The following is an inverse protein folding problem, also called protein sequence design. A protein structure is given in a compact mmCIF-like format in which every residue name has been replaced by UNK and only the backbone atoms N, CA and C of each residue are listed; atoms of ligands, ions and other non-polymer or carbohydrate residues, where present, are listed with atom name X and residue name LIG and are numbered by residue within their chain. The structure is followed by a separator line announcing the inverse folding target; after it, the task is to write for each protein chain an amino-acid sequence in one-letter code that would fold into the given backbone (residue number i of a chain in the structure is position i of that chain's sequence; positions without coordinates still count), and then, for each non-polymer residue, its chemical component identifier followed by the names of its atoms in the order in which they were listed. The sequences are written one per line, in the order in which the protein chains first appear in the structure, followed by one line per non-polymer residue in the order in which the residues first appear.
data_IF_980819985950
#
_entry.id   IF_980819985950
#
_cell.length_a   1.000
_cell.length_b   1.000
_cell.length_c   1.000
_cell.angle_alpha   90.00
_cell.angle_beta   90.00
_cell.angle_gamma   90.00
#
_symmetry.space_group_name_H-M   'P 1'
#
loop_
_entity.id
_entity.type
_entity.pdbx_description
1 polymer ?
#
# COMPACT_ATOMS: atom_id res chain seq x y z
N UNK A 1 16.43 -42.19 51.00
CA UNK A 1 16.72 -40.53 50.76
C UNK A 1 16.86 -40.47 49.83
N UNK A 2 17.12 -41.38 49.08
CA UNK A 2 17.31 -41.21 47.18
C UNK A 2 16.04 -41.29 46.12
N UNK A 3 14.71 -41.31 47.05
CA UNK A 3 12.79 -41.30 46.25
C UNK A 3 12.97 -40.08 46.18
N UNK A 4 13.14 -38.96 47.20
CA UNK A 4 12.44 -37.89 47.30
C UNK A 4 13.09 -36.97 46.31
N UNK A 5 14.34 -36.74 45.76
CA UNK A 5 15.22 -36.07 44.56
C UNK A 5 14.73 -36.18 43.60
N UNK A 6 14.37 -37.69 43.09
CA UNK A 6 14.00 -38.38 41.74
C UNK A 6 12.35 -37.38 41.51
N UNK A 7 11.83 -37.22 42.55
CA UNK A 7 9.67 -36.70 42.62
C UNK A 7 9.70 -34.68 42.17
N UNK A 8 11.27 -34.37 43.11
CA UNK A 8 11.35 -32.96 43.03
C UNK A 8 11.56 -32.37 41.79
N UNK A 9 12.70 -33.36 40.84
CA UNK A 9 13.09 -32.68 40.15
C UNK A 9 11.83 -32.99 38.21
N UNK A 10 10.99 -34.04 38.59
CA UNK A 10 10.04 -34.39 38.00
C UNK A 10 8.60 -33.43 38.04
N UNK A 11 8.55 -33.02 39.26
CA UNK A 11 7.54 -31.66 39.47
C UNK A 11 7.97 -30.76 38.75
N UNK A 12 9.80 -30.19 38.98
CA UNK A 12 10.01 -29.06 38.71
C UNK A 12 10.15 -28.70 37.43
N UNK A 13 10.08 -29.52 36.15
CA UNK A 13 10.61 -29.53 34.92
C UNK A 13 9.12 -30.23 34.62
N UNK A 14 7.70 -30.02 35.14
CA UNK A 14 6.21 -29.78 34.61
C UNK A 14 6.12 -28.97 35.13
N UNK A 15 5.91 -27.83 36.01
CA UNK A 15 5.85 -26.74 36.07
C UNK A 15 6.46 -26.11 34.89
N UNK A 16 7.86 -25.55 34.73
CA UNK A 16 8.38 -25.38 33.56
C UNK A 16 7.83 -25.23 32.32
N UNK A 17 7.25 -26.53 32.06
CA UNK A 17 6.82 -26.85 30.56
C UNK A 17 4.87 -26.34 30.76
N UNK A 18 4.66 -26.09 31.53
CA UNK A 18 3.38 -26.05 32.07
C UNK A 18 3.39 -24.43 32.01
N UNK A 19 4.25 -23.36 32.09
CA UNK A 19 4.53 -22.10 32.85
C UNK A 19 4.99 -21.64 31.48
N UNK A 20 5.94 -22.34 30.26
CA UNK A 20 6.04 -21.85 28.71
C UNK A 20 4.78 -22.33 28.43
N UNK A 21 3.91 -23.12 28.15
CA UNK A 21 2.63 -23.11 27.27
C UNK A 21 1.67 -22.33 28.01
N UNK A 22 1.80 -22.09 29.16
CA UNK A 22 0.48 -20.62 29.68
C UNK A 22 1.24 -19.30 29.06
N UNK A 23 2.39 -19.39 28.80
CA UNK A 23 3.03 -17.81 28.33
C UNK A 23 3.08 -18.04 26.76
N UNK A 24 2.54 -18.76 26.22
CA UNK A 24 2.22 -19.11 24.89
C UNK A 24 0.84 -18.69 24.71
N UNK A 25 -0.04 -19.85 25.81
CA UNK A 25 -1.26 -19.29 25.73
C UNK A 25 -1.75 -17.85 25.84
N UNK A 26 -1.15 -17.14 26.56
CA UNK A 26 -1.12 -15.61 26.51
C UNK A 26 -1.19 -14.58 25.13
N UNK A 27 0.08 -15.33 24.92
CA UNK A 27 0.68 -14.49 23.94
C UNK A 27 -0.67 -14.40 22.29
N UNK A 28 -1.35 -16.16 22.13
CA UNK A 28 -2.39 -15.92 21.83
C UNK A 28 -3.91 -15.39 21.54
N UNK A 29 -3.80 -14.90 23.23
CA UNK A 29 -5.47 -14.15 23.25
C UNK A 29 -4.86 -12.43 22.61
N UNK A 30 -3.51 -11.98 22.63
CA UNK A 30 -3.75 -10.62 21.99
C UNK A 30 -3.30 -10.72 20.43
N UNK A 31 -2.90 -11.81 19.99
CA UNK A 31 -2.50 -12.32 18.65
C UNK A 31 -3.86 -12.42 17.85
N UNK A 32 -4.41 -13.21 18.31
CA UNK A 32 -6.29 -13.66 18.08
C UNK A 32 -6.84 -12.53 17.16
N UNK A 33 -7.26 -11.24 18.02
CA UNK A 33 -7.98 -10.39 17.56
C UNK A 33 -7.23 -9.75 16.26
N UNK A 34 -5.96 -9.85 16.03
CA UNK A 34 -5.58 -9.40 15.11
C UNK A 34 -5.47 -10.28 13.79
N UNK A 35 -4.87 -11.81 14.45
CA UNK A 35 -5.17 -12.54 12.64
C UNK A 35 -6.79 -12.41 12.43
N UNK A 36 -7.65 -12.45 13.05
CA UNK A 36 -9.08 -12.64 12.49
C UNK A 36 -9.56 -11.22 12.17
N UNK A 37 -8.96 -10.17 12.43
CA UNK A 37 -9.51 -8.61 11.51
C UNK A 37 -8.43 -8.63 10.11
N UNK A 38 -6.75 -9.27 10.18
CA UNK A 38 -5.99 -9.60 9.19
C UNK A 38 -6.86 -10.38 8.14
N UNK A 39 -7.30 -11.91 8.91
CA UNK A 39 -8.00 -13.02 7.72
C UNK A 39 -9.31 -12.58 7.81
N UNK A 40 -10.27 -11.93 7.84
CA UNK A 40 -11.35 -11.20 7.50
C UNK A 40 -11.17 -10.28 6.67
N UNK A 41 -10.33 -8.88 6.71
CA UNK A 41 -10.58 -8.27 6.30
C UNK A 41 -9.27 -8.26 5.30
N UNK A 42 -8.29 -8.63 4.88
CA UNK A 42 -7.22 -8.37 4.33
C UNK A 42 -7.35 -9.89 3.16
N UNK A 43 -7.44 -11.05 3.70
CA UNK A 43 -7.41 -12.22 3.05
C UNK A 43 -8.24 -13.15 2.74
N UNK A 44 -9.18 -12.88 3.15
CA UNK A 44 -10.49 -13.24 2.25
C UNK A 44 -11.18 -12.84 1.60
N UNK A 45 -10.89 -11.05 1.12
CA UNK A 45 -11.85 -10.39 -0.02
C UNK A 45 -10.24 -10.43 -0.97
N UNK A 46 -9.21 -11.38 -0.82
CA UNK A 46 -8.01 -11.80 -1.35
C UNK A 46 -8.53 -13.30 -2.55
N UNK A 47 -8.81 -14.31 -1.38
CA UNK A 47 -9.13 -15.54 -1.95
C UNK A 47 -10.38 -15.20 -2.22
N UNK A 48 -11.23 -14.31 -1.52
CA UNK A 48 -12.42 -14.52 -2.46
C UNK A 48 -12.27 -14.29 -3.82
N UNK A 49 -12.04 -12.23 -4.34
CA UNK A 49 -11.89 -12.26 -5.58
C UNK A 49 -10.74 -13.36 -6.30
N UNK A 50 -9.38 -14.08 -6.11
CA UNK A 50 -9.22 -15.10 -6.88
C UNK A 50 -9.71 -16.26 -7.04
N UNK A 51 -10.76 -16.69 -6.38
CA UNK A 51 -12.01 -17.26 -6.70
C UNK A 51 -12.98 -16.95 -7.79
N UNK A 52 -13.27 -15.63 -7.38
CA UNK A 52 -14.17 -15.13 -8.31
C UNK A 52 -13.62 -14.96 -10.23
N UNK A 53 -12.51 -14.75 -9.95
CA UNK A 53 -11.62 -14.35 -11.51
C UNK A 53 -12.02 -16.02 -12.69
N UNK A 54 -11.76 -17.08 -11.67
CA UNK A 54 -12.25 -18.49 -12.22
C UNK A 54 -13.52 -18.70 -12.69
N UNK A 55 -14.53 -17.55 -12.37
CA UNK A 55 -15.95 -17.70 -12.25
C UNK A 55 -16.35 -16.70 -13.14
N UNK A 56 -17.88 -16.97 -14.09
CA UNK A 56 -18.22 -15.81 -14.32
C UNK A 56 -19.55 -15.37 -13.72
N UNK A 57 -18.93 -14.38 -12.94
CA UNK A 57 -19.61 -13.66 -12.04
C UNK A 57 -19.95 -12.20 -12.41
N UNK A 58 -21.18 -11.81 -12.40
CA UNK A 58 -21.94 -10.51 -12.49
C UNK A 58 -22.61 -10.25 -11.38
N UNK A 59 -21.73 -8.97 -10.76
CA UNK A 59 -22.66 -8.39 -9.55
C UNK A 59 -24.35 -7.90 -9.65
N UNK A 60 -24.19 -7.32 -11.08
CA UNK A 60 -25.13 -6.75 -11.22
C UNK A 60 -26.41 -8.10 -11.31
N UNK A 61 -26.02 -8.83 -12.23
CA UNK A 61 -27.13 -10.47 -12.43
C UNK A 61 -27.11 -11.05 -10.92
N UNK A 62 -28.88 -11.59 -10.86
CA UNK A 62 -29.01 -12.19 -9.99
C UNK A 62 -28.71 -13.99 -10.53
N UNK A 63 -28.11 -14.04 -10.70
CA UNK A 63 -27.58 -15.53 -11.17
C UNK A 63 -26.34 -15.64 -10.14
N UNK A 64 -26.12 -17.17 -9.98
CA UNK A 64 -24.68 -17.98 -9.38
C UNK A 64 -23.82 -17.88 -10.13
N UNK A 65 -22.96 -17.35 -9.72
CA UNK A 65 -21.14 -17.51 -10.39
C UNK A 65 -20.94 -18.98 -10.80
N UNK A 66 -21.01 -18.64 -12.22
CA UNK A 66 -20.66 -20.07 -12.99
C UNK A 66 -19.21 -20.58 -13.04
N UNK A 67 -18.66 -21.53 -12.89
CA UNK A 67 -17.44 -21.68 -12.65
C UNK A 67 -16.88 -21.70 -14.18
N UNK A 68 -15.87 -20.94 -14.97
CA UNK A 68 -15.38 -21.37 -16.34
C UNK A 68 -14.32 -21.08 -16.44
N UNK A 69 -13.08 -21.47 -15.14
CA UNK A 69 -11.89 -22.48 -15.13
C UNK A 69 -10.80 -20.58 -15.72
N UNK A 70 -10.18 -21.31 -16.51
CA UNK A 70 -9.44 -19.73 -17.13
C UNK A 70 -9.74 -19.11 -18.54
N UNK A 71 -10.77 -19.34 -18.65
CA UNK A 71 -11.73 -18.66 -19.83
C UNK A 71 -11.57 -16.84 -19.61
N UNK A 72 -11.60 -16.30 -18.30
CA UNK A 72 -11.33 -15.07 -18.09
C UNK A 72 -9.65 -14.64 -18.83
N UNK A 73 -9.03 -15.68 -18.12
CA UNK A 73 -7.65 -15.12 -17.88
C UNK A 73 -7.18 -15.43 -19.39
N UNK A 74 -7.95 -15.90 -20.38
CA UNK A 74 -7.27 -16.36 -22.22
C UNK A 74 -7.84 -15.51 -22.55
N UNK A 75 -9.35 -15.03 -22.37
CA UNK A 75 -9.98 -13.17 -22.61
C UNK A 75 -9.06 -12.55 -22.57
N UNK A 76 -8.91 -12.14 -21.60
CA UNK A 76 -7.95 -10.92 -20.62
C UNK A 76 -6.82 -10.74 -21.52
N UNK A 77 -6.23 -11.91 -22.11
CA UNK A 77 -4.65 -11.85 -22.87
C UNK A 77 -5.02 -12.09 -24.11
N UNK A 78 -6.35 -12.29 -24.95
CA UNK A 78 -6.76 -11.49 -26.15
C UNK A 78 -7.14 -10.47 -26.37
N UNK A 79 -7.35 -9.75 -25.10
CA UNK A 79 -8.04 -8.38 -25.24
C UNK A 79 -6.92 -7.29 -25.58
N UNK A 80 -6.69 -6.42 -27.27
CA UNK A 80 -6.14 -5.36 -27.18
C UNK A 80 -6.00 -4.23 -26.31
N UNK A 81 -7.63 -4.39 -25.62
CA UNK A 81 -7.19 -2.98 -24.27
C UNK A 81 -6.89 -3.45 -23.31
N UNK A 82 -6.65 -4.78 -22.97
CA UNK A 82 -5.98 -4.89 -21.62
C UNK A 82 -4.60 -5.13 -22.24
N UNK A 83 -4.09 -5.63 -23.10
CA UNK A 83 -2.48 -5.46 -23.22
C UNK A 83 -2.29 -4.04 -23.55
N UNK A 84 -2.56 -3.45 -24.42
CA UNK A 84 -2.74 -1.34 -24.29
C UNK A 84 -2.25 -0.75 -23.05
N UNK A 85 -3.14 -1.36 -21.99
CA UNK A 85 -3.69 -0.78 -20.61
C UNK A 85 -2.57 -1.24 -19.64
N UNK A 86 -2.24 -2.56 -20.16
CA UNK A 86 -0.80 -3.08 -18.78
C UNK A 86 0.26 -2.27 -20.02
N UNK A 87 0.96 -2.26 -20.66
CA UNK A 87 1.74 -1.76 -21.49
C UNK A 87 1.61 -0.52 -20.63
N UNK A 88 0.60 0.27 -20.96
CA UNK A 88 0.89 1.88 -20.19
C UNK A 88 1.37 2.13 -18.91
N UNK A 89 0.44 1.18 -18.23
CA UNK A 89 0.21 1.31 -16.34
C UNK A 89 1.71 0.84 -16.16
N UNK A 90 2.43 -0.56 -17.07
CA UNK A 90 4.26 -0.97 -17.30
C UNK A 90 4.83 0.72 -17.28
N UNK A 91 4.80 1.22 -18.40
CA UNK A 91 6.19 2.61 -18.95
C UNK A 91 5.62 3.42 -17.65
N UNK A 92 4.22 3.57 -17.16
CA UNK A 92 4.21 4.98 -16.24
C UNK A 92 5.00 4.44 -15.35
N UNK A 93 4.73 3.18 -14.63
CA UNK A 93 5.62 2.74 -13.65
C UNK A 93 6.81 2.83 -13.40
N UNK A 94 7.97 2.43 -14.80
CA UNK A 94 8.92 2.95 -14.95
C UNK A 94 9.49 3.68 -15.05
N UNK A 95 8.40 4.78 -15.94
CA UNK A 95 9.14 5.97 -15.91
C UNK A 95 8.98 6.79 -14.58
N UNK A 96 8.07 6.60 -13.47
CA UNK A 96 7.41 7.56 -12.41
C UNK A 96 8.62 6.66 -11.34
N UNK A 97 8.51 5.32 -11.15
CA UNK A 97 9.71 4.80 -10.15
C UNK A 97 10.82 5.41 -9.64
N UNK A 98 11.63 6.07 -10.80
CA UNK A 98 12.69 6.26 -10.69
C UNK A 98 12.64 7.50 -9.98
N UNK A 99 12.20 8.47 -10.15
CA UNK A 99 11.82 9.94 -9.82
C UNK A 99 11.67 9.91 -8.59
N UNK A 100 10.63 8.64 -8.20
CA UNK A 100 9.67 8.63 -6.86
C UNK A 100 10.93 7.97 -5.40
N UNK A 101 12.03 7.37 -6.46
CA UNK A 101 13.27 7.01 -5.59
C UNK A 101 14.52 7.89 -5.34
N UNK A 102 15.57 8.50 -6.34
CA UNK A 102 16.14 9.08 -6.60
C UNK A 102 16.09 10.66 -6.37
N UNK A 103 14.81 11.17 -6.43
CA UNK A 103 14.42 12.76 -5.73
C UNK A 103 14.25 12.65 -3.63
N UNK A 104 13.34 12.23 -3.38
CA UNK A 104 13.60 11.72 -2.13
C UNK A 104 14.65 11.34 -1.84
N UNK A 105 15.57 10.76 -2.31
CA UNK A 105 16.96 10.01 -1.93
C UNK A 105 18.16 11.29 -2.07
N UNK A 106 18.24 12.08 -3.14
CA UNK A 106 18.86 12.62 -3.37
C UNK A 106 18.91 14.26 -2.20
N UNK A 107 17.17 14.59 -2.03
CA UNK A 107 17.20 15.27 -0.89
C UNK A 107 17.35 15.37 0.25
N UNK A 108 17.29 13.59 0.72
CA UNK A 108 17.88 13.11 2.13
C UNK A 108 19.38 13.74 2.35
N UNK A 109 19.91 13.13 1.45
CA UNK A 109 21.68 13.58 1.16
C UNK A 109 21.55 14.62 1.55
N UNK A 110 21.10 15.77 0.83
CA UNK A 110 21.41 17.33 1.01
C UNK A 110 20.85 17.46 2.27
N UNK A 111 19.60 17.28 3.04
CA UNK A 111 19.16 17.77 4.33
C UNK A 111 20.42 16.78 5.67
N UNK A 112 20.95 16.05 4.98
CA UNK A 112 21.97 14.74 5.61
C UNK A 112 22.79 16.20 5.71
N UNK A 113 23.66 16.66 5.21
CA UNK A 113 24.57 17.59 5.46
C UNK A 113 24.32 18.92 5.98
N UNK A 114 23.05 19.40 6.35
CA UNK A 114 22.60 20.60 6.79
C UNK A 114 23.50 20.31 8.55
N UNK A 115 24.32 20.87 8.97
CA UNK A 115 24.84 21.47 10.27
C UNK A 115 24.39 21.89 11.24
N UNK A 116 22.99 22.92 10.99
CA UNK A 116 22.39 23.67 11.82
C UNK A 116 20.97 22.77 12.32
N UNK A 117 21.26 22.31 13.31
CA UNK A 117 19.77 21.03 13.90
C UNK A 117 18.72 21.80 13.83
N UNK A 118 18.41 22.94 13.92
CA UNK A 118 17.16 23.94 14.00
C UNK A 118 17.17 23.78 12.27
N UNK A 119 17.68 24.18 11.48
CA UNK A 119 17.32 24.39 9.71
C UNK A 119 17.08 22.75 9.18
N UNK A 120 17.99 21.89 9.70
CA UNK A 120 17.59 20.90 9.09
C UNK A 120 16.51 20.04 9.72
N UNK A 121 15.98 20.61 11.09
CA UNK A 121 14.57 20.03 10.97
C UNK A 121 13.58 20.55 10.82
N UNK A 122 13.50 22.27 10.07
CA UNK A 122 12.98 23.35 9.24
C UNK A 122 12.75 22.60 7.53
N UNK A 123 13.97 21.90 7.35
CA UNK A 123 13.47 21.11 5.65
C UNK A 123 12.99 19.84 5.54
N UNK A 124 13.47 19.00 6.68
CA UNK A 124 12.68 17.99 6.95
C UNK A 124 10.91 18.00 6.99
N UNK A 125 10.71 19.35 7.97
CA UNK A 125 9.25 19.69 7.70
C UNK A 125 8.76 19.81 6.70
N UNK A 126 9.34 20.88 5.90
CA UNK A 126 8.90 21.20 4.35
C UNK A 126 8.40 20.25 3.70
N UNK A 127 9.55 18.91 3.66
CA UNK A 127 9.78 18.21 2.72
C UNK A 127 8.45 17.18 3.07
N UNK A 128 8.20 17.02 4.29
CA UNK A 128 7.18 16.19 4.58
C UNK A 128 5.59 16.53 4.36
N UNK A 129 5.34 17.77 4.34
CA UNK A 129 4.04 18.42 4.29
C UNK A 129 3.47 18.07 3.17
N UNK A 130 4.15 18.27 1.93
CA UNK A 130 3.32 17.39 0.80
C UNK A 130 2.94 15.90 1.04
N UNK A 131 3.36 15.01 1.66
CA UNK A 131 2.86 13.35 2.23
C UNK A 131 1.67 13.66 3.04
N UNK A 132 1.68 14.51 3.94
CA UNK A 132 0.40 14.67 4.65
C UNK A 132 -1.15 15.12 3.80
N UNK A 133 -0.72 15.54 2.54
CA UNK A 133 -1.99 15.77 1.51
C UNK A 133 -2.89 14.26 1.17
N UNK A 134 -3.93 14.82 1.60
CA UNK A 134 -4.63 13.24 1.08
C UNK A 134 -4.60 13.15 -0.46
N UNK A 135 -4.62 11.96 -0.96
CA UNK A 135 -4.48 11.75 -3.03
C UNK A 135 -5.68 12.27 -3.30
N UNK A 136 -6.55 12.44 -3.03
CA UNK A 136 -7.86 12.72 -3.96
C UNK A 136 -7.95 14.35 -4.06
N UNK A 137 -7.07 15.38 -2.94
CA UNK A 137 -7.27 16.20 -3.15
C UNK A 137 -5.53 17.23 -4.12
N UNK A 138 -4.48 15.95 -3.86
CA UNK A 138 -3.54 16.11 -5.01
C UNK A 138 -4.04 16.60 -6.66
N UNK A 139 -5.01 15.08 -6.78
CA UNK A 139 -5.85 15.16 -8.00
C UNK A 139 -6.68 16.71 -8.32
N UNK A 140 -7.39 16.90 -7.13
CA UNK A 140 -8.19 18.56 -7.51
C UNK A 140 -7.16 19.44 -7.43
N UNK A 141 -6.28 19.63 -6.93
CA UNK A 141 -4.77 20.76 -6.94
C UNK A 141 -4.34 20.76 -8.30
N UNK A 142 -3.73 19.98 -8.90
CA UNK A 142 -3.65 19.58 -9.96
C UNK A 142 -4.27 19.83 -11.10
N UNK A 143 -5.76 19.49 -10.99
CA UNK A 143 -6.77 19.82 -12.47
C UNK A 143 -6.71 20.89 -11.76
N UNK A 144 -7.04 22.21 -10.61
CA UNK A 144 -7.34 23.56 -10.37
C UNK A 144 -6.08 24.06 -11.45
N UNK A 145 -4.89 23.60 -11.29
CA UNK A 145 -3.25 24.24 -11.64
C UNK A 145 -3.50 24.02 -13.05
N UNK A 146 -3.49 23.12 -13.44
CA UNK A 146 -4.47 23.27 -14.71
C UNK A 146 -5.21 23.47 -15.80
N UNK A 147 -6.24 24.41 -14.57
CA UNK A 147 -7.39 24.96 -15.77
C UNK A 147 -7.27 25.80 -16.39
N UNK A 148 -7.48 26.15 -17.73
CA UNK A 148 -7.14 26.65 -18.70
C UNK A 148 -7.82 28.15 -18.77
N UNK A 149 -9.10 28.73 -17.52
CA UNK A 149 -9.36 29.82 -17.35
C UNK A 149 -9.05 30.69 -16.31
N UNK A 150 -8.84 29.68 -15.28
CA UNK A 150 -7.92 30.39 -13.76
C UNK A 150 -6.73 29.79 -13.02
N UNK A 151 -6.55 29.05 -13.73
CA UNK A 151 -5.04 28.50 -13.35
C UNK A 151 -3.51 28.78 -13.57
N UNK A 152 -2.92 28.83 -12.00
CA UNK A 152 -2.00 29.84 -11.97
C UNK A 152 -0.85 29.07 -12.99
N UNK A 153 -0.86 27.92 -13.55
CA UNK A 153 -0.09 27.72 -14.31
C UNK A 153 0.11 28.26 -15.73
N UNK A 154 -1.14 27.98 -16.46
CA UNK A 154 -1.78 28.79 -17.47
C UNK A 154 -1.56 30.35 -17.70
N UNK A 155 -2.14 30.84 -16.38
CA UNK A 155 -1.40 32.09 -16.20
C UNK A 155 0.15 33.29 -16.91
N UNK A 156 0.88 31.92 -16.21
CA UNK A 156 2.38 31.88 -16.07
C UNK A 156 3.07 31.76 -16.92
N UNK A 157 2.60 30.76 -17.83
CA UNK A 157 2.89 30.22 -19.18
C UNK A 157 2.52 31.56 -20.26
N UNK A 158 1.22 32.28 -19.85
CA UNK A 158 0.94 33.33 -20.84
C UNK A 158 1.99 34.28 -20.78
N UNK A 159 2.07 35.13 -19.57
CA UNK A 159 2.98 36.01 -18.91
C UNK A 159 4.26 35.93 -19.88
N UNK A 160 5.19 34.33 -20.03
CA UNK A 160 6.12 33.87 -20.92
C UNK A 160 5.83 33.52 -22.02
N UNK A 161 4.86 34.41 -22.99
CA UNK A 161 4.03 34.18 -24.17
C UNK A 161 4.04 32.17 -24.71
N UNK A 162 3.93 31.71 -23.62
CA UNK A 162 3.99 30.27 -24.24
C UNK A 162 2.20 29.79 -24.72
N UNK A 163 1.56 30.87 -23.96
CA UNK A 163 0.21 30.12 -24.46
C UNK A 163 -0.55 31.30 -24.82
N UNK A 164 -2.20 31.61 -25.59
CA UNK A 164 -2.65 32.64 -25.52
C UNK A 164 -3.90 32.85 -24.83
N UNK A 165 -3.68 33.53 -23.43
CA UNK A 165 -4.59 33.83 -22.70
C UNK A 165 -6.25 33.44 -23.47
N UNK A 166 -6.82 32.99 -23.38
CA UNK A 166 -8.31 32.45 -24.14
C UNK A 166 -9.30 32.78 -22.95
N UNK A 167 -9.43 34.30 -23.20
CA UNK A 167 -10.75 34.68 -22.36
C UNK A 167 -11.64 34.40 -23.31
#
# INVERSE_FOLDING_TARGET
MASTTALDLRRGAAIGRAAVLARYATSWVFLIPTLVFFVGWQLYPIFRVLWMSFTDYHFLRNQPAQWVGFLNYANAFADPLVLTGLVRAATFTVLFLPGMIFVPMLLAILVDRVSHPTLATTYRLILLIPAVIPGPLIFVLWKWLYNFNIGPIDYLLAQIGLVTPQT
#
